data_IF_491626037545
#
_entry.id   IF_491626037545
#
_cell.length_a   1.000
_cell.length_b   1.000
_cell.length_c   1.000
_cell.angle_alpha   90.00
_cell.angle_beta   90.00
_cell.angle_gamma   90.00
#
_symmetry.space_group_name_H-M   'P 1'
#
loop_
_entity.id
_entity.type
_entity.pdbx_description
1 polymer ?
#
# COMPACT_ATOMS: atom_id res chain seq x y z
N UNK A 1 -20.20 -3.70 -1.85
CA UNK A 1 -19.95 -4.88 -1.13
C UNK A 1 -18.78 -5.29 -0.61
N UNK A 2 -16.91 -4.59 -0.88
CA UNK A 2 -16.04 -4.52 -0.64
C UNK A 2 -15.62 -3.75 0.74
N UNK A 3 -16.43 -2.72 0.76
CA UNK A 3 -15.93 -1.69 1.91
C UNK A 3 -16.44 -1.93 3.16
N UNK A 4 -17.43 -3.26 3.36
CA UNK A 4 -17.73 -3.45 4.90
C UNK A 4 -16.66 -4.64 5.44
N UNK A 5 -15.64 -4.99 4.19
CA UNK A 5 -14.45 -6.19 5.18
C UNK A 5 -13.45 -5.55 4.88
N UNK A 6 -13.60 -4.57 4.41
CA UNK A 6 -11.83 -3.69 4.08
C UNK A 6 -11.41 -2.36 5.32
N UNK A 7 -10.78 -2.26 5.54
CA UNK A 7 -10.42 -1.73 7.12
C UNK A 7 -11.23 -1.91 8.24
N UNK A 8 -11.36 -0.98 9.14
CA UNK A 8 -12.04 -1.49 10.78
C UNK A 8 -10.95 -2.63 11.11
N UNK A 9 -9.56 -2.05 10.73
CA UNK A 9 -8.56 -3.86 11.51
C UNK A 9 -8.00 -3.22 12.81
N UNK A 10 -7.83 -4.10 14.26
CA UNK A 10 -7.72 -4.01 14.98
C UNK A 10 -5.96 -2.84 15.76
N UNK A 11 -6.32 -1.96 16.04
CA UNK A 11 -5.42 -1.11 17.30
C UNK A 11 -5.03 -2.26 18.22
N UNK A 12 -3.43 -2.96 17.57
CA UNK A 12 -3.41 -3.49 19.98
C UNK A 12 -1.97 -2.90 20.19
N UNK A 13 -2.35 -3.03 21.40
CA UNK A 13 -0.81 -2.64 22.72
C UNK A 13 -0.18 -3.50 22.58
N UNK A 14 1.32 -3.23 21.71
CA UNK A 14 2.55 -4.00 22.07
C UNK A 14 3.61 -3.41 23.43
N UNK A 15 3.02 -2.50 23.94
CA UNK A 15 3.91 -1.85 24.56
C UNK A 15 3.67 -0.94 25.78
N UNK A 16 3.99 -0.44 27.23
CA UNK A 16 2.98 0.77 27.61
C UNK A 16 2.73 2.04 26.89
N UNK A 17 2.94 2.24 25.76
CA UNK A 17 2.94 2.99 24.78
C UNK A 17 3.15 3.10 23.09
N UNK A 18 3.12 1.80 23.24
CA UNK A 18 3.21 1.71 21.79
C UNK A 18 2.00 0.73 21.62
N UNK A 19 1.83 1.16 20.26
CA UNK A 19 0.85 0.48 19.07
C UNK A 19 0.79 0.24 18.06
N UNK A 20 0.36 -1.16 17.00
CA UNK A 20 0.31 -1.68 16.46
C UNK A 20 -1.03 -1.25 15.39
N UNK A 21 -1.25 -0.84 13.84
CA UNK A 21 -2.27 -0.85 13.94
C UNK A 21 -2.19 -2.54 12.66
N UNK A 22 -3.58 -3.39 12.75
CA UNK A 22 -2.82 -4.85 11.94
C UNK A 22 -3.44 -4.70 10.75
N UNK A 23 -2.97 -3.71 9.90
CA UNK A 23 -3.22 -4.17 8.21
C UNK A 23 -3.11 -4.85 7.53
N UNK A 24 -2.90 -6.34 8.37
CA UNK A 24 -2.63 -7.62 7.90
C UNK A 24 -3.90 -8.63 8.04
N UNK A 25 -5.05 -7.81 8.90
CA UNK A 25 -6.54 -8.37 9.08
C UNK A 25 -7.40 -7.69 7.45
N UNK A 26 -6.88 -7.04 6.75
CA UNK A 26 -7.61 -6.97 5.40
C UNK A 26 -8.02 -8.22 4.59
N UNK A 27 -8.51 -8.26 3.94
CA UNK A 27 -8.86 -9.49 3.18
C UNK A 27 -8.14 -10.44 2.45
N UNK A 28 -6.77 -9.43 1.79
CA UNK A 28 -5.61 -9.88 1.18
C UNK A 28 -4.23 -9.71 2.02
N UNK A 29 -4.64 -9.27 3.09
CA UNK A 29 -3.60 -9.43 3.99
C UNK A 29 -2.51 -8.37 4.39
N UNK A 30 -3.10 -7.01 3.73
CA UNK A 30 -2.54 -6.10 3.64
C UNK A 30 -3.12 -4.45 3.76
N UNK A 31 -2.32 -3.04 4.05
CA UNK A 31 -3.07 -1.85 3.90
C UNK A 31 -3.26 -1.59 2.38
N UNK A 32 -2.69 -2.43 1.79
CA UNK A 32 -3.22 -2.11 0.15
C UNK A 32 -4.25 -2.23 -0.16
N UNK A 33 -5.00 -3.45 0.52
CA UNK A 33 -6.68 -3.33 0.13
C UNK A 33 -7.60 -2.43 0.26
N UNK A 34 -6.98 -1.15 1.14
CA UNK A 34 -7.76 -0.31 1.52
C UNK A 34 -7.22 1.08 -0.11
N UNK A 35 -6.33 0.79 -0.39
CA UNK A 35 -6.11 1.83 -1.85
C UNK A 35 -6.69 1.30 -3.07
N UNK A 36 -6.63 0.08 -3.09
CA UNK A 36 -6.93 -0.72 -4.67
C UNK A 36 -8.98 -0.62 -4.57
N UNK A 37 -9.08 -0.76 -3.40
CA UNK A 37 -10.58 -0.88 -3.27
C UNK A 37 -11.25 0.75 -3.25
N UNK A 38 -10.64 1.40 -2.69
CA UNK A 38 -10.80 3.28 -2.67
C UNK A 38 -10.54 4.00 -3.94
N UNK A 39 -9.74 3.25 -4.59
CA UNK A 39 -9.30 3.58 -6.05
C UNK A 39 -10.17 3.06 -7.09
N UNK A 40 -11.00 1.95 -6.72
CA UNK A 40 -11.66 1.18 -7.92
C UNK A 40 -12.82 1.41 -7.59
N UNK A 41 -13.69 1.85 -6.42
CA UNK A 41 -14.91 2.79 -6.01
C UNK A 41 -14.78 3.93 -6.64
N UNK A 42 -14.08 5.13 -6.57
CA UNK A 42 -13.87 6.33 -7.01
C UNK A 42 -13.86 6.20 -8.58
N UNK A 43 -13.18 5.50 -9.30
CA UNK A 43 -13.35 5.13 -10.52
C UNK A 43 -14.45 4.13 -11.59
N UNK A 44 -15.50 3.67 -10.55
CA UNK A 44 -16.75 3.42 -10.79
C UNK A 44 -17.71 4.41 -11.12
N UNK A 45 -17.43 5.59 -9.97
CA UNK A 45 -18.68 6.40 -9.62
C UNK A 45 -18.17 7.54 -10.33
N UNK A 46 -16.71 7.64 -11.38
CA UNK A 46 -16.59 8.95 -12.15
C UNK A 46 -16.45 7.99 -13.76
N UNK A 47 -16.91 6.46 -13.96
CA UNK A 47 -17.00 5.61 -15.02
C UNK A 47 -15.80 5.21 -15.74
N UNK A 48 -14.83 5.82 -15.26
CA UNK A 48 -13.56 5.32 -15.85
C UNK A 48 -13.29 3.65 -15.58
N UNK A 49 -14.16 2.85 -14.35
CA UNK A 49 -14.18 1.45 -14.22
C UNK A 49 -15.70 1.29 -14.55
N UNK A 50 -15.86 0.62 -15.91
CA UNK A 50 -17.23 -0.02 -16.13
C UNK A 50 -17.32 -1.85 -16.22
N UNK A 51 -18.14 -2.62 -16.35
CA UNK A 51 -18.16 -3.46 -16.04
C UNK A 51 -17.46 -4.74 -16.65
N UNK A 52 -16.86 -4.47 -17.95
CA UNK A 52 -15.79 -4.85 -19.35
C UNK A 52 -14.78 -4.77 -19.24
N UNK A 53 -14.32 -3.68 -17.90
CA UNK A 53 -12.62 -3.15 -17.46
C UNK A 53 -11.57 -4.62 -16.90
N UNK A 54 -11.05 -4.67 -17.76
CA UNK A 54 -9.88 -5.39 -17.28
C UNK A 54 -9.00 -4.83 -16.62
N UNK A 55 -8.61 -5.47 -15.50
CA UNK A 55 -7.56 -4.94 -14.62
C UNK A 55 -5.84 -4.99 -14.38
N UNK A 56 -5.10 -4.41 -14.66
CA UNK A 56 -3.60 -4.51 -15.01
C UNK A 56 -3.18 -3.49 -13.95
N UNK A 57 -1.85 -3.91 -13.33
CA UNK A 57 -0.76 -3.17 -12.77
C UNK A 57 0.60 -3.56 -12.97
N UNK A 58 1.35 -2.34 -12.80
CA UNK A 58 2.70 -2.96 -11.87
C UNK A 58 2.91 -2.77 -10.35
N UNK A 59 2.63 -4.25 -10.40
CA UNK A 59 3.14 -4.49 -8.55
C UNK A 59 3.68 -5.89 -8.47
N UNK A 60 4.79 -6.11 -7.47
CA UNK A 60 5.71 -7.18 -7.08
C UNK A 60 4.97 -7.84 -6.15
N UNK A 61 4.12 -6.91 -5.29
CA UNK A 61 3.46 -7.28 -3.71
C UNK A 61 2.54 -6.99 -3.40
N UNK A 62 2.27 -6.87 -2.38
CA UNK A 62 0.69 -6.57 -1.85
C UNK A 62 -0.08 -5.87 -2.64
N UNK A 63 0.37 -4.82 -3.68
CA UNK A 63 -0.90 -4.45 -4.51
C UNK A 63 -1.40 -4.99 -5.24
N UNK A 64 -0.29 -6.04 -5.99
CA UNK A 64 -0.60 -6.86 -6.95
C UNK A 64 -1.91 -8.30 -6.38
N UNK A 65 -1.47 -8.57 -5.48
CA UNK A 65 -2.35 -9.33 -4.22
C UNK A 65 -3.78 -8.91 -3.92
N UNK A 66 -3.85 -7.62 -3.48
CA UNK A 66 -5.13 -7.47 -3.42
C UNK A 66 -6.02 -6.50 -4.79
N UNK A 67 -5.17 -6.36 -5.82
CA UNK A 67 -5.75 -6.21 -6.98
C UNK A 67 -6.28 -7.49 -7.71
N UNK A 68 -5.51 -8.69 -7.53
CA UNK A 68 -5.94 -10.25 -7.66
C UNK A 68 -7.26 -10.40 -7.16
N UNK A 69 -7.08 -10.23 -5.79
CA UNK A 69 -8.45 -10.32 -4.79
C UNK A 69 -9.60 -9.44 -5.08
N UNK A 70 -9.18 -8.60 -5.37
CA UNK A 70 -10.47 -7.56 -5.78
C UNK A 70 -10.95 -7.56 -6.90
N UNK A 71 -10.50 -8.05 -7.72
CA UNK A 71 -10.76 -8.27 -9.36
C UNK A 71 -11.26 -9.64 -9.45
N UNK A 72 -10.83 -10.78 -9.22
CA UNK A 72 -11.15 -11.81 -8.85
C UNK A 72 -12.71 -11.89 -8.30
N UNK A 73 -12.81 -11.65 -7.27
CA UNK A 73 -14.27 -11.42 -6.47
C UNK A 73 -15.21 -10.01 -6.98
N UNK A 74 -14.71 -9.53 -8.32
CA UNK A 74 -15.45 -8.72 -9.10
C UNK A 74 -15.72 -9.13 -10.51
N UNK A 75 -15.28 -10.59 -10.89
CA UNK A 75 -15.29 -11.21 -11.93
C UNK A 75 -14.76 -10.53 -13.09
N UNK A 76 -13.61 -10.11 -12.83
CA UNK A 76 -12.50 -9.30 -13.53
C UNK A 76 -11.64 -10.03 -14.08
N UNK A 77 -10.98 -9.87 -15.49
CA UNK A 77 -9.53 -10.70 -15.76
C UNK A 77 -8.79 -9.58 -15.27
N UNK A 78 -7.51 -10.27 -14.39
CA UNK A 78 -6.70 -9.23 -14.10
C UNK A 78 -4.74 -9.72 -13.68
N UNK A 79 -4.41 -8.89 -14.72
CA UNK A 79 -3.05 -8.26 -15.17
C UNK A 79 -2.15 -8.06 -14.02
N UNK A 80 -0.77 -8.97 -13.92
CA UNK A 80 0.08 -7.86 -13.27
C UNK A 80 1.75 -8.38 -13.60
N UNK A 81 2.43 -7.55 -13.83
CA UNK A 81 3.77 -6.98 -13.99
C UNK A 81 4.52 -6.86 -13.10
N UNK A 82 5.24 -7.55 -13.04
CA UNK A 82 6.61 -7.69 -12.10
C UNK A 82 7.95 -7.99 -12.93
N UNK A 83 8.93 -7.77 -12.00
CA UNK A 83 10.45 -8.36 -12.21
C UNK A 83 10.30 -9.92 -11.91
N UNK A 84 11.08 -11.00 -12.62
CA UNK A 84 10.69 -12.43 -12.49
C UNK A 84 11.71 -13.25 -11.70
N UNK A 85 12.32 -12.03 -10.56
CA UNK A 85 13.05 -12.47 -9.55
C UNK A 85 11.93 -12.49 -8.34
N UNK A 86 10.77 -12.29 -8.56
CA UNK A 86 9.85 -11.90 -7.14
C UNK A 86 9.38 -13.15 -6.44
N UNK A 87 9.05 -12.82 -5.04
CA UNK A 87 8.80 -14.12 -4.03
C UNK A 87 8.00 -15.28 -5.01
N UNK A 88 8.09 -16.54 -4.92
CA UNK A 88 7.09 -17.47 -5.28
C UNK A 88 5.56 -17.31 -4.76
N UNK A 89 5.86 -17.11 -3.87
CA UNK A 89 4.28 -17.03 -2.40
C UNK A 89 3.67 -16.24 -2.84
N UNK A 90 4.12 -14.49 -3.22
CA UNK A 90 2.85 -14.13 -3.90
C UNK A 90 2.80 -14.05 -5.37
N UNK A 91 3.67 -14.55 -5.84
CA UNK A 91 2.80 -15.48 -7.53
C UNK A 91 1.71 -16.72 -7.17
N UNK A 92 2.05 -17.03 -6.24
CA UNK A 92 1.13 -18.18 -5.94
C UNK A 92 -0.39 -17.71 -5.35
N UNK A 93 -0.06 -16.27 -4.53
CA UNK A 93 -1.16 -16.11 -4.06
C UNK A 93 -1.93 -14.92 -5.22
N UNK A 94 -1.33 -14.15 -6.21
CA UNK A 94 -1.98 -13.86 -6.84
C UNK A 94 -3.13 -14.64 -7.85
N UNK A 95 -2.10 -15.54 -8.25
CA UNK A 95 -2.46 -16.89 -9.42
C UNK A 95 -3.93 -17.49 -8.67
N UNK A 96 -4.02 -17.67 -7.49
CA UNK A 96 -5.15 -18.67 -6.56
C UNK A 96 -5.93 -17.47 -6.45
N UNK A 97 -6.21 -16.46 -7.01
CA UNK A 97 -6.99 -15.26 -7.28
C UNK A 97 -7.26 -15.25 -8.59
N UNK A 98 -6.83 -16.22 -9.27
CA UNK A 98 -6.94 -15.33 -10.63
C UNK A 98 -5.99 -14.83 -11.92
N UNK A 99 -5.10 -13.95 -11.34
CA UNK A 99 -4.51 -12.77 -11.89
C UNK A 99 -3.51 -14.07 -12.76
N UNK A 100 -3.45 -13.11 -14.00
CA UNK A 100 -2.38 -13.54 -14.77
C UNK A 100 -1.16 -12.93 -14.99
N UNK A 101 -0.12 -13.29 -14.63
CA UNK A 101 1.34 -12.75 -14.65
C UNK A 101 2.13 -12.83 -15.83
N UNK A 102 2.45 -11.52 -15.81
CA UNK A 102 3.72 -10.96 -17.35
C UNK A 102 5.15 -10.86 -16.07
N UNK A 103 6.00 -11.12 -16.14
CA UNK A 103 7.48 -10.78 -16.59
C UNK A 103 8.06 -10.02 -16.76
N UNK A 104 8.74 -9.15 -16.23
CA UNK A 104 10.24 -8.36 -16.85
C UNK A 104 11.72 -8.82 -16.69
N UNK A 105 12.59 -8.32 -16.88
CA UNK A 105 13.60 -8.89 -16.31
C UNK A 105 13.84 -8.78 -14.92
N UNK A 106 14.94 -8.93 -14.42
CA UNK A 106 15.11 -9.43 -12.57
C UNK A 106 15.53 -7.68 -12.25
N UNK A 107 14.65 -7.26 -11.29
CA UNK A 107 14.62 -6.25 -10.50
C UNK A 107 14.18 -5.08 -11.47
N UNK A 108 13.96 -5.50 -12.55
CA UNK A 108 12.93 -4.43 -13.41
C UNK A 108 12.14 -3.87 -13.10
N UNK A 109 11.69 -2.61 -11.87
CA UNK A 109 10.58 -2.51 -11.23
C UNK A 109 10.61 -1.38 -12.97
N UNK A 110 10.96 -0.60 -13.26
CA UNK A 110 11.05 0.71 -14.59
C UNK A 110 10.17 -0.08 -15.72
N UNK A 111 10.46 -0.85 -16.36
CA UNK A 111 9.92 -2.22 -17.35
C UNK A 111 8.95 -2.65 -17.57
N UNK A 112 8.61 -2.97 -15.53
CA UNK A 112 7.11 -3.47 -15.47
C UNK A 112 6.33 -2.11 -15.54
N UNK A 113 6.53 -1.15 -15.23
CA UNK A 113 5.61 -0.04 -15.38
C UNK A 113 4.99 0.51 -17.09
N UNK A 114 6.77 0.31 -17.53
CA UNK A 114 6.60 1.00 -18.78
C UNK A 114 5.77 -0.19 -20.14
N UNK A 115 6.30 -1.54 -19.81
CA UNK A 115 4.81 -2.61 -20.09
C UNK A 115 3.73 -2.57 -19.92
N UNK A 116 3.31 -2.19 -18.44
CA UNK A 116 2.03 -1.84 -18.06
C UNK A 116 1.67 -0.62 -19.51
N UNK A 117 2.37 0.29 -19.12
CA UNK A 117 1.18 1.58 -20.30
C UNK A 117 1.78 1.07 -21.70
N UNK A 118 2.54 0.13 -22.03
CA UNK A 118 2.74 -0.34 -23.34
C UNK A 118 0.83 -1.09 -23.80
N UNK A 119 1.04 -1.82 -22.86
CA UNK A 119 -0.09 -2.92 -22.77
C UNK A 119 -1.89 -2.15 -22.48
N UNK A 120 -1.58 -1.04 -21.91
CA UNK A 120 -2.74 -0.04 -21.75
C UNK A 120 -3.45 0.76 -22.82
N UNK A 121 -2.05 0.64 -23.92
CA UNK A 121 -1.89 2.17 -25.09
C UNK A 121 -2.05 0.76 -26.17
N UNK A 122 -1.98 -0.01 -26.18
CA UNK A 122 -2.53 -1.30 -27.54
C UNK A 122 -3.54 -1.96 -27.36
N UNK A 123 -4.25 -1.55 -26.50
CA UNK A 123 -5.44 -2.13 -26.03
C UNK A 123 -6.43 -1.23 -24.95
N UNK A 124 -7.95 -1.44 -25.97
CA UNK A 124 -8.80 -0.55 -25.23
C UNK A 124 -9.36 -1.54 -23.62
N UNK A 125 -9.82 -0.96 -22.56
CA UNK A 125 -10.87 -1.46 -21.77
C UNK A 125 -10.17 -1.89 -20.58
N UNK A 126 -8.78 -1.79 -20.44
CA UNK A 126 -7.79 -1.47 -19.36
C UNK A 126 -8.15 -0.56 -18.01
N UNK A 127 -7.76 -0.97 -17.10
CA UNK A 127 -8.22 -0.02 -16.07
C UNK A 127 -7.11 -0.21 -14.42
N UNK A 128 -6.27 0.76 -14.26
CA UNK A 128 -5.07 0.44 -13.58
C UNK A 128 -5.32 1.06 -12.41
N UNK A 129 -5.06 1.13 -10.86
CA UNK A 129 -5.19 1.99 -10.25
C UNK A 129 -3.80 2.86 -9.78
N UNK A 130 -2.87 2.40 -10.69
CA UNK A 130 -2.06 3.39 -10.99
C UNK A 130 -1.40 3.74 -9.73
N UNK A 131 -0.65 3.04 -8.91
CA UNK A 131 -0.32 3.25 -7.00
C UNK A 131 0.72 4.40 -6.88
N UNK A 132 1.55 4.37 -8.30
CA UNK A 132 2.78 5.15 -7.94
C UNK A 132 2.41 6.67 -8.22
N UNK A 133 1.41 6.98 -8.83
CA UNK A 133 0.78 8.58 -9.20
C UNK A 133 -0.71 8.94 -9.09
N UNK A 134 -1.53 7.57 -8.55
CA UNK A 134 -3.01 8.37 -8.48
C UNK A 134 -3.05 8.66 -6.83
N UNK A 135 -3.45 10.50 -6.80
CA UNK A 135 -3.62 11.08 -5.72
C UNK A 135 -4.73 10.58 -4.83
N UNK A 136 -5.38 9.75 -4.94
CA UNK A 136 -6.87 8.49 -4.68
C UNK A 136 -6.27 7.64 -3.25
N UNK A 137 -4.23 7.17 -3.58
CA UNK A 137 -3.93 6.37 -2.99
C UNK A 137 -3.63 7.61 -1.91
N UNK A 138 -3.37 8.46 -2.03
CA UNK A 138 -3.43 9.48 -0.24
C UNK A 138 -4.59 9.20 0.21
N UNK A 139 -5.50 9.92 -0.61
CA UNK A 139 -7.10 10.00 0.23
C UNK A 139 -7.76 8.88 0.19
N UNK A 140 -7.20 7.48 0.40
CA UNK A 140 -7.81 6.58 0.51
C UNK A 140 -7.24 6.23 2.04
N UNK A 141 -6.07 6.43 2.61
CA UNK A 141 -5.96 6.75 3.91
C UNK A 141 -6.09 7.65 4.84
N UNK A 142 -5.92 8.98 3.87
CA UNK A 142 -6.51 10.23 4.53
C UNK A 142 -8.52 10.11 5.24
N UNK A 143 -9.09 9.37 4.61
CA UNK A 143 -10.47 9.28 4.58
C UNK A 143 -10.79 7.86 5.51
N UNK A 144 -9.86 7.16 5.74
CA UNK A 144 -10.34 5.88 6.18
C UNK A 144 -9.32 5.71 7.14
N UNK A 145 -7.45 5.37 6.99
CA UNK A 145 -7.20 4.63 7.93
C UNK A 145 -6.78 5.90 9.03
N UNK A 146 -6.96 7.51 8.91
CA UNK A 146 -6.18 7.94 9.61
C UNK A 146 -7.15 8.38 10.58
N UNK A 147 -8.36 8.93 10.12
CA UNK A 147 -9.91 8.83 10.79
C UNK A 147 -10.19 7.51 11.93
N UNK A 148 -9.84 6.22 11.46
CA UNK A 148 -9.80 5.00 12.12
C UNK A 148 -8.50 5.02 13.08
N UNK A 149 -7.51 5.40 12.81
CA UNK A 149 -6.86 5.28 14.07
C UNK A 149 -7.16 6.47 15.52
N UNK A 150 -7.29 7.77 14.79
CA UNK A 150 -7.79 8.42 15.98
C UNK A 150 -8.90 8.14 16.86
N UNK A 151 -10.03 7.56 16.02
CA UNK A 151 -10.82 7.13 16.90
C UNK A 151 -10.96 6.05 17.71
N UNK A 152 -9.79 5.03 17.50
CA UNK A 152 -9.41 3.80 18.65
C UNK A 152 -8.25 4.69 19.56
N UNK A 153 -7.30 5.61 18.83
CA UNK A 153 -6.69 6.29 19.79
C UNK A 153 -7.59 7.22 20.99
N UNK A 154 -8.30 7.64 20.66
CA UNK A 154 -9.04 8.31 21.75
C UNK A 154 -9.74 7.53 22.24
N UNK A 155 -10.52 6.25 22.24
CA UNK A 155 -10.99 5.65 22.95
C UNK A 155 -10.10 4.77 24.10
N UNK A 156 -8.75 4.89 23.87
CA UNK A 156 -7.83 4.41 24.69
C UNK A 156 -7.41 5.62 26.19
N UNK A 157 -7.83 6.89 25.75
CA UNK A 157 -7.94 8.52 26.20
C UNK A 157 -6.28 8.50 26.22
N UNK A 158 -5.68 8.18 25.53
CA UNK A 158 -4.09 8.61 25.06
C UNK A 158 -3.75 9.75 24.29
N UNK A 159 -3.11 10.89 24.45
CA UNK A 159 -3.02 11.50 22.84
C UNK A 159 -2.10 10.26 21.50
N UNK A 160 -2.64 10.65 20.52
CA UNK A 160 -1.56 9.71 19.87
C UNK A 160 -0.29 10.97 19.21
N UNK A 161 0.82 10.46 20.16
CA UNK A 161 1.80 11.53 19.94
C UNK A 161 2.51 10.91 18.52
N UNK A 162 3.01 10.31 18.36
CA UNK A 162 3.39 9.50 16.66
C UNK A 162 3.19 8.72 16.09
N UNK A 163 3.11 8.86 14.77
CA UNK A 163 3.07 8.00 13.73
C UNK A 163 4.36 7.63 12.98
N UNK A 164 4.03 6.28 13.27
CA UNK A 164 5.94 5.87 12.76
C UNK A 164 5.31 4.89 11.51
N UNK A 165 6.25 4.70 10.24
CA UNK A 165 5.32 4.04 9.08
C UNK A 165 6.69 3.91 7.99
N UNK A 166 7.26 2.65 7.16
CA UNK A 166 7.80 2.79 6.20
C UNK A 166 6.71 3.26 5.15
N UNK A 167 7.55 4.01 3.99
CA UNK A 167 6.81 4.38 2.72
C UNK A 167 7.70 3.90 1.60
N UNK A 168 6.44 3.16 1.06
CA UNK A 168 6.82 2.21 -0.48
C UNK A 168 6.32 3.60 -1.29
N UNK A 169 4.86 3.52 -1.43
CA UNK A 169 4.21 4.66 -2.65
C UNK A 169 4.55 6.02 -2.03
N UNK A 170 4.04 5.93 -0.56
CA UNK A 170 4.27 7.20 0.28
C UNK A 170 2.37 7.46 0.23
N UNK A 171 1.60 6.59 0.29
CA UNK A 171 0.11 7.21 0.27
C UNK A 171 -0.47 7.19 1.71
N UNK A 172 -0.13 6.20 2.21
CA UNK A 172 -0.46 6.10 4.08
C UNK A 172 0.07 6.93 4.52
N UNK A 173 1.34 7.16 4.72
CA UNK A 173 2.22 8.65 5.34
C UNK A 173 1.59 10.16 4.73
N UNK A 174 1.24 10.23 3.46
CA UNK A 174 0.51 11.48 3.29
C UNK A 174 -0.80 11.38 3.82
N UNK A 175 -1.39 10.72 3.26
CA UNK A 175 -2.74 10.54 4.18
C UNK A 175 -3.06 10.80 5.44
N UNK A 176 -2.37 10.61 6.26
CA UNK A 176 -1.57 10.53 7.53
C UNK A 176 -1.51 11.79 8.23
N UNK A 177 -0.42 12.17 7.49
CA UNK A 177 -0.07 14.34 7.37
C UNK A 177 -1.14 14.75 7.04
N UNK A 178 -1.36 14.82 6.00
CA UNK A 178 -2.90 15.67 5.76
C UNK A 178 -4.18 15.61 6.53
N UNK A 179 -4.15 14.46 7.61
CA UNK A 179 -5.29 14.49 8.19
C UNK A 179 -4.98 14.96 9.52
N UNK A 180 -3.60 15.18 9.73
CA UNK A 180 -3.03 15.74 11.32
C UNK A 180 -2.95 17.29 10.97
N UNK A 181 -2.79 17.56 9.66
CA UNK A 181 -2.35 18.55 9.27
C UNK A 181 -3.96 19.50 9.55
N UNK A 182 -5.11 18.78 9.18
CA UNK A 182 -6.23 19.68 9.17
C UNK A 182 -7.17 19.53 10.38
N UNK A 183 -6.79 18.53 11.06
CA UNK A 183 -7.36 18.27 12.51
C UNK A 183 -6.17 18.95 13.60
N UNK A 184 -5.37 19.67 13.40
CA UNK A 184 -4.47 20.15 14.21
C UNK A 184 -3.76 19.86 15.51
N UNK A 185 -3.46 18.34 15.14
CA UNK A 185 -3.40 17.61 16.35
C UNK A 185 -1.94 17.42 16.04
N UNK A 186 -1.37 17.71 17.30
CA UNK A 186 0.48 18.08 17.61
C UNK A 186 1.05 16.45 17.57
N UNK A 187 0.41 15.46 16.72
CA UNK A 187 1.36 14.37 16.62
C UNK A 187 2.33 14.62 15.53
N UNK A 188 3.09 13.91 15.85
CA UNK A 188 4.50 13.87 14.76
C UNK A 188 4.39 12.72 14.35
N UNK A 189 5.27 13.00 12.89
CA UNK A 189 5.35 11.87 11.75
C UNK A 189 6.69 11.32 11.46
N UNK A 190 6.74 10.26 11.78
CA UNK A 190 8.17 9.66 11.55
C UNK A 190 8.56 8.23 10.66
N UNK A 191 8.83 9.07 9.64
CA UNK A 191 9.34 7.84 8.67
C UNK A 191 10.71 6.96 8.75
N UNK A 192 10.57 6.30 9.07
CA UNK A 192 11.19 4.65 8.66
C UNK A 192 12.22 4.18 7.55
N UNK A 193 12.92 4.50 7.03
CA UNK A 193 13.87 3.95 6.14
C UNK A 193 14.98 3.41 6.32
N UNK A 194 15.36 2.11 5.43
CA UNK A 194 16.55 1.41 5.51
C UNK A 194 17.81 1.61 5.36
N UNK A 195 19.10 1.32 6.83
CA UNK A 195 20.13 1.95 6.62
C UNK A 195 20.89 1.64 5.21
N UNK A 196 20.20 0.88 4.85
CA UNK A 196 21.18 -0.45 3.45
C UNK A 196 20.30 0.28 2.33
N UNK A 197 21.27 0.26 1.46
CA UNK A 197 20.43 0.09 0.09
C UNK A 197 19.32 -0.80 -0.42
N UNK A 198 18.78 -0.45 -1.69
CA UNK A 198 17.56 -1.10 -2.00
C UNK A 198 17.64 -2.40 -2.20
N UNK A 199 18.93 -2.70 -2.98
CA UNK A 199 19.45 -4.18 -3.23
C UNK A 199 20.02 -4.86 -2.40
N UNK A 200 20.02 -4.16 -0.93
CA UNK A 200 20.74 -5.00 0.33
C UNK A 200 19.76 -5.17 1.50
N UNK A 201 18.83 -4.69 1.99
CA UNK A 201 17.82 -4.69 2.48
C UNK A 201 16.60 -5.92 2.30
N UNK A 202 15.90 -6.47 2.98
CA UNK A 202 15.03 -7.21 2.49
C UNK A 202 13.85 -7.21 2.53
N UNK A 203 13.28 -5.81 2.73
CA UNK A 203 11.75 -5.49 3.13
C UNK A 203 11.74 -5.13 1.63
N UNK A 204 10.65 -5.50 0.96
CA UNK A 204 10.53 -5.36 -0.11
C UNK A 204 9.23 -4.21 -0.44
N UNK A 205 9.28 -3.07 -1.33
CA UNK A 205 8.12 -2.24 -1.11
C UNK A 205 8.15 -0.80 -0.35
N UNK A 206 9.50 -1.32 0.57
CA UNK A 206 9.32 0.08 1.22
C UNK A 206 11.09 0.73 0.71
N UNK A 207 11.01 2.25 0.59
CA UNK A 207 12.32 2.56 -0.47
C UNK A 207 12.65 2.02 -1.66
N UNK A 208 12.13 2.07 -2.55
CA UNK A 208 12.10 1.01 -3.59
C UNK A 208 13.05 2.61 -4.38
N UNK A 209 13.81 3.27 -4.06
CA UNK A 209 14.60 4.28 -4.88
C UNK A 209 13.69 5.83 -5.44
N UNK A 210 12.59 5.58 -4.87
CA UNK A 210 11.70 6.57 -5.67
C UNK A 210 10.97 7.07 -4.45
N UNK A 211 10.41 8.14 -4.02
CA UNK A 211 9.19 8.61 -3.41
C UNK A 211 8.27 9.09 -3.73
N UNK A 212 7.66 8.82 -4.89
CA UNK A 212 6.41 8.15 -5.58
C UNK A 212 5.40 9.86 -5.22
N UNK A 213 4.48 9.36 -4.37
CA UNK A 213 3.77 10.34 -3.29
C UNK A 213 4.15 10.70 -2.51
N UNK A 214 5.63 10.20 -1.96
CA UNK A 214 5.90 10.77 -0.81
C UNK A 214 6.58 12.45 -0.58
N UNK A 215 6.22 13.39 -0.07
CA UNK A 215 6.86 14.29 0.12
C UNK A 215 7.16 14.46 1.31
N UNK A 216 8.72 14.52 1.66
CA UNK A 216 9.52 14.08 2.55
C UNK A 216 9.80 15.25 3.76
N UNK A 217 9.67 16.17 3.05
CA UNK A 217 9.42 17.82 3.81
C UNK A 217 8.37 18.07 4.70
N UNK A 218 7.58 16.94 4.36
CA UNK A 218 6.23 17.21 5.08
C UNK A 218 6.12 16.20 6.26
N UNK A 219 7.52 15.67 6.32
CA UNK A 219 7.85 14.68 7.73
C UNK A 219 8.73 15.30 8.60
N UNK A 220 8.04 14.85 10.26
CA UNK A 220 8.89 15.61 11.51
C UNK A 220 10.21 15.16 11.55
N UNK A 221 10.15 13.43 10.73
CA UNK A 221 11.54 12.67 11.05
C UNK A 221 11.67 11.60 10.49
N UNK A 222 12.88 11.17 9.97
CA UNK A 222 13.50 10.10 8.94
C UNK A 222 14.38 9.45 10.12
N UNK A 223 13.97 8.22 10.25
CA UNK A 223 15.46 7.45 11.07
C UNK A 223 15.42 6.00 10.69
N UNK A 224 17.08 5.91 10.39
CA UNK A 224 17.45 5.21 9.59
C UNK A 224 17.63 3.78 10.26
N UNK A 225 16.91 2.60 9.94
CA UNK A 225 16.65 1.15 11.10
C UNK A 225 17.68 0.37 9.64
N UNK A 226 18.60 -0.14 10.52
CA UNK A 226 19.78 -1.15 9.75
C UNK A 226 18.56 -2.51 10.01
N UNK A 227 18.98 -3.37 8.74
CA UNK A 227 18.74 -4.95 8.57
C UNK A 227 18.28 -6.11 10.19
N UNK A 228 19.60 -6.05 10.57
CA UNK A 228 20.01 -6.54 11.63
C UNK A 228 19.00 -5.92 13.04
N UNK A 229 19.05 -4.52 13.18
CA UNK A 229 18.26 -4.15 14.32
C UNK A 229 16.92 -4.40 13.69
N UNK A 230 16.16 -4.35 12.28
CA UNK A 230 15.33 -4.90 12.86
C UNK A 230 14.60 -6.17 12.84
N UNK A 231 15.26 -7.19 12.30
CA UNK A 231 15.20 -8.72 11.98
C UNK A 231 15.12 -8.80 14.08
N UNK A 232 16.61 -8.53 14.71
CA UNK A 232 16.69 -8.43 16.32
C UNK A 232 15.05 -7.83 16.81
N UNK A 233 14.69 -7.01 16.15
CA UNK A 233 13.47 -6.06 17.28
C UNK A 233 12.25 -6.63 16.82
N UNK A 234 11.63 -7.62 15.75
CA UNK A 234 10.58 -8.18 15.02
C UNK A 234 10.74 -9.60 15.57
N UNK A 235 11.59 -10.44 16.53
CA UNK A 235 11.86 -11.06 17.12
C UNK A 235 11.86 -10.90 18.34
N UNK A 236 11.21 -10.13 19.25
CA UNK A 236 11.10 -9.65 20.36
C UNK A 236 9.82 -9.38 20.42
N UNK A 237 8.48 -9.14 19.71
CA UNK A 237 7.10 -9.19 19.32
C UNK A 237 6.62 -10.35 18.84
#
# INVERSE_FOLDING_TARGET
>A
MFESIIGKTPLIQLGPKLYAKLETYNPSGSVKDRMVAFIAQRAVLEGRLTPESKFIEAASGNTGIALAMLGGAMGREVHIIMPCNMSPERIRMMKAYGATIHTVGPNDFKGAIEKRDTMMAESKGWWSPMQFSNPNNVNAHYLTTAPEIYEQTKQLKQPWAAFVNGAGTGGTMMGIIRFLEETGKGTKTVLTVPAEPADKHGIQGINDGADFLLDRSRVDAVIEIGTQQAISRASLL
#
